data_IF_134916029422
#
_entry.id   IF_134916029422
#
_cell.length_a   1.000
_cell.length_b   1.000
_cell.length_c   1.000
_cell.angle_alpha   90.00
_cell.angle_beta   90.00
_cell.angle_gamma   90.00
#
_symmetry.space_group_name_H-M   'P 1'
#
loop_
_entity.id
_entity.type
_entity.pdbx_description
1 polymer ?
#
# COMPACT_ATOMS: atom_id res chain seq x y z
N UNK A 1 10.58 -14.91 9.30
CA UNK A 1 9.46 -15.82 10.18
C UNK A 1 9.88 -16.98 10.53
N UNK A 2 9.39 -17.95 11.52
CA UNK A 2 9.96 -19.21 11.31
C UNK A 2 7.96 -19.65 11.31
N UNK A 3 8.18 -20.17 9.74
CA UNK A 3 6.91 -20.92 9.33
C UNK A 3 6.40 -22.35 9.97
N UNK A 4 7.27 -22.64 10.43
CA UNK A 4 6.57 -23.95 11.23
C UNK A 4 6.39 -23.90 12.54
N UNK A 5 6.31 -22.72 13.11
CA UNK A 5 5.73 -22.13 14.33
C UNK A 5 4.65 -20.79 13.86
N UNK A 6 3.92 -21.19 12.49
CA UNK A 6 3.21 -19.83 12.17
C UNK A 6 1.65 -20.70 11.84
N UNK A 7 0.83 -20.09 12.54
CA UNK A 7 -0.38 -20.66 12.27
C UNK A 7 -1.29 -20.99 11.23
N UNK A 8 -0.45 -19.85 10.03
CA UNK A 8 -1.13 -20.29 8.65
C UNK A 8 -0.55 -21.10 7.94
N UNK A 9 0.29 -22.13 8.38
CA UNK A 9 1.45 -22.91 7.44
C UNK A 9 0.58 -23.75 6.81
N UNK A 10 -0.73 -24.26 7.63
CA UNK A 10 -1.31 -25.19 6.50
C UNK A 10 -1.89 -24.48 5.08
N UNK A 11 -2.77 -23.16 5.59
CA UNK A 11 -3.61 -22.36 4.60
C UNK A 11 -2.48 -22.02 3.58
N UNK A 12 -1.03 -21.70 4.27
CA UNK A 12 -0.07 -21.35 3.23
C UNK A 12 0.29 -22.20 2.11
N UNK A 13 0.36 -23.09 2.45
CA UNK A 13 1.12 -24.55 1.79
C UNK A 13 -0.22 -25.25 0.85
N UNK A 14 -0.82 -24.87 0.86
CA UNK A 14 -2.24 -25.20 0.62
C UNK A 14 -2.81 -23.92 -1.13
N UNK A 15 -2.90 -22.92 -0.28
CA UNK A 15 -2.99 -22.10 -1.38
C UNK A 15 -1.88 -21.54 -2.05
N UNK A 16 -0.92 -21.99 -1.94
CA UNK A 16 0.61 -21.46 -2.36
C UNK A 16 0.44 -22.32 -3.71
N UNK A 17 0.07 -23.33 -4.17
CA UNK A 17 0.25 -24.03 -5.09
C UNK A 17 -0.67 -24.19 -5.74
N UNK A 18 -1.60 -23.41 -5.66
CA UNK A 18 -2.83 -23.06 -7.08
C UNK A 18 -2.33 -21.96 -8.05
N UNK A 19 -2.47 -22.18 -9.34
CA UNK A 19 -2.47 -21.11 -10.36
C UNK A 19 -2.80 -19.91 -10.13
N UNK A 20 -3.63 -19.24 -9.08
CA UNK A 20 -4.21 -18.31 -9.17
C UNK A 20 -4.78 -18.07 -7.52
N UNK A 21 -4.20 -18.39 -6.58
CA UNK A 21 -3.98 -17.51 -5.26
C UNK A 21 -4.81 -16.18 -4.39
N UNK A 22 -5.45 -15.43 -5.60
CA UNK A 22 -5.98 -14.35 -5.35
C UNK A 22 -7.31 -14.59 -5.19
N UNK A 23 -7.86 -13.13 -4.59
CA UNK A 23 -9.12 -12.83 -4.68
C UNK A 23 -9.33 -11.31 -4.31
N UNK A 24 -10.53 -10.23 -5.03
CA UNK A 24 -10.82 -9.67 -5.18
C UNK A 24 -12.03 -9.17 -4.10
N UNK A 25 -11.88 -7.98 -3.10
CA UNK A 25 -13.05 -7.25 -2.42
C UNK A 25 -12.81 -5.95 -3.08
N UNK A 26 -14.01 -5.58 -3.25
CA UNK A 26 -14.78 -4.29 -3.15
C UNK A 26 -15.58 -3.50 -2.44
N UNK A 27 -15.76 -2.76 -1.71
CA UNK A 27 -16.63 -2.03 -1.06
C UNK A 27 -16.20 0.05 -0.82
N UNK A 28 -17.51 0.17 -0.59
CA UNK A 28 -17.42 1.96 -0.38
C UNK A 28 -16.71 2.03 1.10
N UNK A 29 -15.94 3.26 0.75
CA UNK A 29 -15.66 4.27 1.50
C UNK A 29 -16.74 4.94 2.15
N UNK A 30 -17.22 5.71 2.99
CA UNK A 30 -17.51 7.45 3.04
C UNK A 30 -16.02 7.76 3.28
N UNK A 31 -15.46 8.76 2.23
CA UNK A 31 -14.74 9.69 2.68
C UNK A 31 -14.95 10.88 2.73
N UNK A 32 -15.93 11.38 3.01
CA UNK A 32 -16.71 12.96 3.62
C UNK A 32 -15.82 13.99 4.31
N UNK A 33 -15.13 13.23 5.55
CA UNK A 33 -14.59 13.88 6.28
C UNK A 33 -13.26 13.96 5.92
N UNK A 34 -12.84 12.75 6.08
CA UNK A 34 -11.06 12.96 5.04
C UNK A 34 -11.10 14.33 4.01
N UNK A 35 -12.20 14.16 2.97
CA UNK A 35 -12.39 15.13 1.62
C UNK A 35 -12.69 16.25 1.90
N UNK A 36 -12.96 16.79 3.39
CA UNK A 36 -13.47 17.97 3.71
C UNK A 36 -12.05 18.29 4.39
N UNK A 37 -11.56 17.70 5.74
CA UNK A 37 -9.96 18.02 6.07
C UNK A 37 -8.90 18.57 4.84
N UNK A 38 -8.80 18.07 3.85
CA UNK A 38 -7.70 18.12 2.82
C UNK A 38 -8.10 19.18 2.14
N UNK A 39 -9.23 19.88 2.22
CA UNK A 39 -9.77 21.01 1.58
C UNK A 39 -9.51 22.17 2.00
N UNK A 40 -9.81 22.05 3.48
CA UNK A 40 -9.41 23.07 4.88
C UNK A 40 -7.84 23.19 4.99
N UNK A 41 -7.03 22.37 4.11
CA UNK A 41 -5.70 22.36 4.98
C UNK A 41 -4.77 22.70 3.48
N UNK A 42 -5.42 22.73 2.43
CA UNK A 42 -4.89 22.41 0.93
C UNK A 42 -4.00 21.30 0.50
N UNK A 43 -4.29 20.88 1.11
CA UNK A 43 -3.84 19.44 0.88
C UNK A 43 -4.69 18.24 -0.45
N UNK A 44 -3.74 17.61 -1.17
CA UNK A 44 -3.75 16.50 -1.99
C UNK A 44 -4.82 15.44 -1.36
N UNK A 45 -6.11 15.20 -1.88
CA UNK A 45 -7.13 13.87 -1.61
C UNK A 45 -6.47 12.37 -1.98
N UNK A 46 -5.65 12.78 -2.74
CA UNK A 46 -4.42 11.85 -3.46
C UNK A 46 -3.74 11.19 -2.79
N UNK A 47 -2.85 12.35 -2.27
CA UNK A 47 -1.68 11.93 -0.88
C UNK A 47 -2.08 11.60 0.04
N UNK A 48 -3.26 12.15 0.87
CA UNK A 48 -4.10 11.83 1.69
C UNK A 48 -4.63 10.34 1.72
N UNK A 49 -5.45 9.56 1.19
CA UNK A 49 -5.74 8.71 0.76
C UNK A 49 -4.84 7.49 1.40
N UNK A 50 -3.89 7.97 0.03
CA UNK A 50 -2.81 6.94 -0.02
C UNK A 50 -1.68 6.54 1.24
N UNK A 51 -1.84 7.83 1.85
CA UNK A 51 -0.76 7.51 3.44
C UNK A 51 -1.81 7.04 4.23
N UNK A 52 -3.14 7.07 4.35
CA UNK A 52 -3.94 6.39 5.04
C UNK A 52 -3.88 4.98 5.14
N UNK A 53 -4.11 4.50 3.49
CA UNK A 53 -4.21 3.08 2.77
C UNK A 53 -2.82 2.54 3.23
N UNK A 54 -1.64 3.32 3.41
CA UNK A 54 -0.12 2.66 3.79
C UNK A 54 0.58 2.65 5.47
N UNK A 55 -0.49 3.24 5.50
CA UNK A 55 -0.67 3.45 7.37
C UNK A 55 -1.34 1.82 7.73
N UNK A 56 -2.33 1.96 7.30
CA UNK A 56 -3.20 0.47 7.26
C UNK A 56 -2.24 -0.92 6.73
N UNK A 57 -1.57 -0.54 5.52
CA UNK A 57 -0.59 -1.87 5.21
C UNK A 57 0.11 -2.10 6.01
N UNK A 58 0.61 -0.85 6.43
CA UNK A 58 1.76 -1.50 7.73
C UNK A 58 1.90 -2.25 9.03
N UNK A 59 -0.13 -1.62 9.35
CA UNK A 59 -0.08 -2.19 10.25
C UNK A 59 -0.69 -3.47 10.80
N UNK A 60 -1.28 -3.81 9.47
CA UNK A 60 -1.64 -5.49 9.34
C UNK A 60 -0.56 -6.29 8.93
N UNK A 61 -0.27 -7.24 9.46
CA UNK A 61 1.21 -8.23 9.65
C UNK A 61 1.16 -8.78 8.74
N UNK A 62 0.00 -9.42 8.07
CA UNK A 62 -0.11 -10.32 7.10
C UNK A 62 -0.12 -9.42 5.22
N UNK A 63 -0.28 -8.20 5.74
CA UNK A 63 -0.06 -7.47 4.72
C UNK A 63 1.33 -6.90 3.98
N UNK A 64 2.41 -7.26 5.08
CA UNK A 64 3.80 -6.92 4.71
C UNK A 64 4.42 -8.38 4.45
N UNK A 65 3.90 -9.61 4.10
CA UNK A 65 4.34 -10.58 4.20
C UNK A 65 4.69 -10.92 2.16
N UNK A 66 5.36 -11.37 1.91
CA UNK A 66 6.12 -11.71 0.58
C UNK A 66 6.54 -13.15 0.81
N UNK A 67 7.16 -13.58 -0.76
CA UNK A 67 7.61 -14.41 -1.31
C UNK A 67 8.63 -14.44 -1.70
N UNK A 68 9.90 -14.49 -1.44
CA UNK A 68 11.14 -14.06 -1.71
C UNK A 68 11.88 -15.42 -1.55
N UNK A 69 12.77 -15.83 -2.87
CA UNK A 69 13.69 -17.32 -2.96
C UNK A 69 12.51 -17.82 -2.37
N UNK A 70 11.63 -18.70 -2.72
CA UNK A 70 10.83 -19.73 -2.08
C UNK A 70 10.40 -19.66 -0.25
N UNK A 71 10.89 -17.79 0.52
CA UNK A 71 10.59 -18.22 1.79
C UNK A 71 9.66 -17.10 1.73
N UNK A 72 9.06 -17.26 2.94
CA UNK A 72 7.70 -16.46 3.42
C UNK A 72 8.69 -15.41 4.19
N UNK A 73 8.52 -13.90 3.45
CA UNK A 73 9.48 -12.82 4.61
C UNK A 73 8.97 -12.06 5.08
N UNK A 74 8.28 -11.64 6.30
CA UNK A 74 7.97 -10.20 6.57
C UNK A 74 8.62 -8.85 6.15
N UNK A 75 8.49 -7.93 6.19
CA UNK A 75 9.13 -6.59 6.06
C UNK A 75 8.87 -6.29 6.96
N UNK A 76 9.44 -5.00 7.73
CA UNK A 76 9.06 -3.76 8.63
C UNK A 76 8.90 -3.19 8.37
N UNK A 77 8.51 -2.65 7.26
CA UNK A 77 7.79 -1.58 6.48
C UNK A 77 7.85 -1.32 4.73
N UNK A 78 6.70 -1.03 4.22
CA UNK A 78 6.21 -1.32 3.75
C UNK A 78 5.80 0.16 2.64
N UNK A 79 6.76 0.61 1.70
CA UNK A 79 6.63 1.25 0.65
C UNK A 79 5.41 1.29 -0.27
N UNK A 80 5.22 2.91 -0.89
CA UNK A 80 4.27 3.10 -1.39
C UNK A 80 4.86 3.05 -3.06
N UNK A 81 4.15 2.15 -4.08
CA UNK A 81 3.84 2.28 -5.68
C UNK A 81 2.79 2.69 -5.64
N UNK A 82 2.22 3.42 -6.79
CA UNK A 82 1.87 4.12 -7.46
C UNK A 82 1.66 4.68 -8.63
N UNK A 83 0.49 4.81 -9.61
CA UNK A 83 0.51 5.61 -10.89
C UNK A 83 0.06 6.91 -11.12
N UNK A 84 0.87 7.79 -11.80
CA UNK A 84 1.09 8.80 -12.14
C UNK A 84 0.24 9.29 -13.74
N UNK A 85 -1.11 9.72 -13.64
CA UNK A 85 -1.55 9.94 -14.84
C UNK A 85 -0.44 11.11 -15.68
N UNK A 86 -0.75 11.44 -17.07
CA UNK A 86 -0.02 12.02 -18.01
C UNK A 86 -1.13 12.78 -19.16
N UNK A 87 -0.73 13.98 -19.34
CA UNK A 87 -1.55 14.45 -20.42
C UNK A 87 -1.81 13.86 -21.53
N UNK A 88 -1.39 12.87 -21.95
CA UNK A 88 -1.61 12.49 -23.56
C UNK A 88 -2.31 10.87 -22.93
N UNK A 89 -3.25 11.21 -21.89
CA UNK A 89 -3.86 9.78 -21.73
C UNK A 89 -3.37 8.39 -20.87
N UNK A 90 -2.13 8.44 -21.31
CA UNK A 90 -0.79 6.91 -20.35
C UNK A 90 -0.94 7.74 -18.64
N UNK A 91 -0.12 6.87 -18.34
CA UNK A 91 0.62 7.03 -16.72
C UNK A 91 1.85 6.37 -16.87
N UNK A 92 2.57 6.48 -16.05
CA UNK A 92 3.41 6.37 -15.25
C UNK A 92 3.80 5.80 -14.09
N UNK A 93 4.64 4.75 -13.34
CA UNK A 93 4.62 4.24 -12.18
C UNK A 93 5.61 5.08 -11.48
N UNK A 94 5.20 5.53 -10.09
CA UNK A 94 6.12 6.13 -9.18
C UNK A 94 6.11 5.08 -7.97
N UNK A 95 7.50 5.92 -7.25
CA UNK A 95 7.56 5.35 -5.54
C UNK A 95 8.10 6.26 -4.64
N UNK A 96 7.40 6.22 -3.57
CA UNK A 96 7.46 6.87 -2.63
C UNK A 96 8.12 6.32 -1.39
N UNK A 97 9.27 6.91 -0.49
CA UNK A 97 9.39 5.90 0.89
C UNK A 97 8.26 6.53 1.99
N UNK A 98 7.93 5.15 2.40
CA UNK A 98 6.61 5.72 3.70
C UNK A 98 6.99 6.04 5.00
N UNK A 99 6.66 7.10 5.31
CA UNK A 99 6.61 7.79 6.70
C UNK A 99 4.93 7.81 7.54
N UNK A 100 5.44 7.64 8.55
CA UNK A 100 3.72 7.77 9.39
C UNK A 100 3.19 9.23 9.56
N UNK A 101 4.57 10.09 9.37
CA UNK A 101 3.81 11.90 9.26
C UNK A 101 3.80 12.23 7.82
N UNK A 102 2.74 12.28 7.83
CA UNK A 102 1.66 12.96 7.03
C UNK A 102 2.39 13.98 5.85
N UNK A 103 3.17 14.82 6.14
CA UNK A 103 3.92 16.16 5.55
C UNK A 103 4.85 15.21 4.70
N UNK A 104 6.15 14.66 5.54
CA UNK A 104 7.27 13.80 5.38
C UNK A 104 6.61 12.78 4.08
N UNK A 105 5.98 11.94 4.32
CA UNK A 105 5.48 11.63 3.39
C UNK A 105 4.93 11.61 1.96
N UNK A 106 3.88 12.99 2.22
CA UNK A 106 3.45 14.03 1.22
C UNK A 106 4.98 14.72 -0.06
N UNK A 107 5.55 15.30 0.57
CA UNK A 107 6.82 15.64 0.22
C UNK A 107 7.18 14.67 -0.76
N UNK A 108 7.65 13.34 -0.60
CA UNK A 108 8.04 12.39 -1.25
C UNK A 108 7.19 11.72 -2.38
N UNK A 109 5.94 11.90 -1.76
CA UNK A 109 4.74 11.71 -3.09
C UNK A 109 4.89 12.72 -4.35
N UNK A 110 4.97 14.37 -4.02
CA UNK A 110 5.09 15.51 -4.67
C UNK A 110 6.10 15.31 -5.76
N UNK A 111 7.37 14.84 -5.31
CA UNK A 111 8.39 14.60 -5.99
C UNK A 111 8.41 13.94 -6.94
N UNK A 112 8.01 12.64 -7.01
CA UNK A 112 7.29 11.44 -8.09
C UNK A 112 6.38 12.19 -8.99
N UNK A 113 4.98 12.73 -8.71
CA UNK A 113 4.37 13.57 -9.31
C UNK A 113 5.02 14.55 -10.16
N UNK A 114 6.07 14.99 -9.96
CA UNK A 114 6.89 16.15 -10.79
C UNK A 114 7.47 15.79 -11.50
N UNK A 115 7.82 14.90 -11.41
CA UNK A 115 9.27 13.48 -12.31
C UNK A 115 8.42 13.37 -13.50
#
# INVERSE_FOLDING_TARGET
>A
MDIEKWNRKEHFEFFSKMASPYFGIITELDCSNAYKKVQENGQSFFSYYLHKSMIDVNSVEELKLRIVENKVISFDKINAGFTVGRQDGTFGFAFANFSEDFETFNTEVQEEIKA
#
